data_IF_016853611004
#
_entry.id   IF_016853611004
#
_cell.length_a   1.000
_cell.length_b   1.000
_cell.length_c   1.000
_cell.angle_alpha   90.00
_cell.angle_beta   90.00
_cell.angle_gamma   90.00
#
_symmetry.space_group_name_H-M   'P 1'
#
loop_
_entity.id
_entity.type
_entity.pdbx_description
1 polymer ?
#
# COMPACT_ATOMS: atom_id res chain seq x y z
N UNK A 1 0.48 -25.24 0.52
CA UNK A 1 0.88 -23.70 0.79
C UNK A 1 -0.45 -23.55 1.67
N UNK A 2 -1.68 -23.07 1.03
CA UNK A 2 -3.22 -23.11 1.80
C UNK A 2 -3.25 -23.94 2.96
N UNK A 3 -2.64 -25.12 2.95
CA UNK A 3 -2.69 -26.06 4.72
C UNK A 3 -1.28 -25.58 5.70
N UNK A 4 -0.43 -24.88 5.04
CA UNK A 4 0.31 -24.62 5.59
C UNK A 4 0.07 -22.83 6.55
N UNK A 5 -0.72 -22.05 5.67
CA UNK A 5 -1.38 -21.19 6.70
C UNK A 5 -2.34 -21.59 7.91
N UNK A 6 -3.26 -23.00 6.69
CA UNK A 6 -4.32 -23.02 8.48
C UNK A 6 -3.89 -24.02 8.88
N UNK A 7 -2.66 -24.76 8.97
CA UNK A 7 -1.69 -25.04 10.61
C UNK A 7 -1.77 -24.02 11.39
N UNK A 8 -0.75 -23.08 10.95
CA UNK A 8 -0.24 -22.23 11.60
C UNK A 8 -1.46 -21.58 12.36
N UNK A 9 -2.59 -21.03 11.49
CA UNK A 9 -3.69 -20.40 11.88
C UNK A 9 -4.50 -21.50 13.10
N UNK A 10 -4.55 -22.66 12.78
CA UNK A 10 -5.20 -23.78 14.05
C UNK A 10 -4.01 -23.89 15.04
N UNK A 11 -2.97 -23.40 14.71
CA UNK A 11 -2.17 -23.65 16.08
C UNK A 11 -2.06 -22.38 16.99
N UNK A 12 -2.31 -21.33 16.40
CA UNK A 12 -2.53 -20.12 17.04
C UNK A 12 -3.96 -19.95 17.71
N UNK A 13 -4.93 -20.38 17.49
CA UNK A 13 -6.06 -20.94 18.45
C UNK A 13 -5.91 -21.57 19.61
N UNK A 14 -5.37 -22.67 19.05
CA UNK A 14 -5.37 -23.28 20.40
C UNK A 14 -4.31 -23.04 21.62
N UNK A 15 -3.76 -21.62 21.76
CA UNK A 15 -3.00 -21.23 22.29
C UNK A 15 -3.63 -20.21 23.60
N UNK A 16 -4.65 -19.67 23.15
CA UNK A 16 -5.72 -18.24 23.85
C UNK A 16 -5.91 -19.43 25.02
N UNK A 17 -5.23 -19.78 26.26
CA UNK A 17 -6.20 -20.21 27.48
C UNK A 17 -6.60 -18.83 27.92
N UNK A 18 -7.77 -19.18 28.60
CA UNK A 18 -8.47 -17.88 29.32
C UNK A 18 -7.68 -17.36 30.26
N UNK A 19 -8.04 -15.76 29.90
CA UNK A 19 -7.85 -14.86 31.31
C UNK A 19 -9.14 -15.26 32.14
N UNK A 20 -9.11 -16.22 32.98
CA UNK A 20 -10.20 -16.27 34.16
C UNK A 20 -9.66 -14.84 35.31
N UNK A 21 -10.72 -14.46 35.56
CA UNK A 21 -10.92 -13.27 36.82
C UNK A 21 -10.81 -11.57 36.29
N UNK A 22 -11.47 -11.07 35.91
CA UNK A 22 -11.79 -9.94 36.66
C UNK A 22 -13.25 -10.08 37.25
N UNK A 23 -14.01 -10.03 38.07
CA UNK A 23 -15.27 -9.56 38.28
C UNK A 23 -15.31 -8.40 39.51
N UNK A 24 -16.17 -7.28 39.26
CA UNK A 24 -16.53 -6.22 40.17
C UNK A 24 -15.56 -5.14 39.93
N UNK A 25 -16.13 -3.95 40.00
CA UNK A 25 -17.33 -3.54 40.61
C UNK A 25 -17.97 -2.51 39.70
N UNK A 26 -19.82 -2.19 39.79
CA UNK A 26 -20.85 -1.36 39.55
C UNK A 26 -20.85 0.05 40.21
N UNK A 27 -20.21 0.89 40.14
CA UNK A 27 -20.67 2.10 40.51
C UNK A 27 -21.61 2.85 39.40
N UNK A 28 -22.94 2.45 39.82
CA UNK A 28 -23.66 4.32 39.41
C UNK A 28 -23.73 5.47 39.54
N UNK A 29 -23.57 6.10 38.61
CA UNK A 29 -23.98 7.22 39.10
C UNK A 29 -24.77 7.86 38.15
N UNK A 30 -25.86 8.34 37.98
CA UNK A 30 -26.84 8.89 37.35
C UNK A 30 -27.18 10.38 37.27
N UNK A 31 -26.78 10.94 36.59
CA UNK A 31 -27.23 12.81 36.35
C UNK A 31 -27.51 12.98 34.97
N UNK A 32 -28.44 13.31 34.20
CA UNK A 32 -28.77 14.08 33.35
C UNK A 32 -28.68 15.77 33.92
N UNK A 33 -27.97 15.74 32.17
CA UNK A 33 -28.16 17.72 32.28
C UNK A 33 -28.38 17.49 30.85
N UNK A 34 -29.31 17.97 29.86
CA UNK A 34 -29.85 18.48 28.50
C UNK A 34 -28.91 19.82 28.90
N UNK A 35 -28.35 20.53 27.78
CA UNK A 35 -28.77 21.86 26.91
C UNK A 35 -28.22 22.33 25.85
N UNK A 36 -28.17 23.37 25.32
CA UNK A 36 -27.73 22.95 23.86
C UNK A 36 -26.48 24.17 23.33
N UNK A 37 -26.44 23.58 21.64
CA UNK A 37 -25.63 24.66 20.83
C UNK A 37 -25.58 26.02 21.01
N UNK A 38 -24.54 26.61 20.66
CA UNK A 38 -23.81 27.95 19.86
C UNK A 38 -23.96 29.10 21.04
N UNK A 39 -23.08 30.00 20.19
CA UNK A 39 -21.59 30.43 19.71
C UNK A 39 -20.69 31.73 20.60
N UNK A 40 -19.49 31.29 20.37
CA UNK A 40 -18.45 32.17 20.38
C UNK A 40 -17.94 33.41 21.30
N UNK A 41 -16.80 33.82 21.72
CA UNK A 41 -15.90 35.16 22.15
C UNK A 41 -15.81 35.13 23.27
N UNK A 42 -15.09 35.22 23.91
CA UNK A 42 -14.05 36.20 24.39
C UNK A 42 -12.46 35.89 24.59
N UNK A 43 -11.69 36.91 24.36
CA UNK A 43 -10.11 36.68 24.40
C UNK A 43 -9.97 37.88 25.88
N UNK A 44 -9.13 37.25 27.32
CA UNK A 44 -8.45 38.14 27.73
C UNK A 44 -7.10 37.46 27.43
N UNK A 45 -5.98 38.49 27.13
CA UNK A 45 -4.68 38.47 27.52
C UNK A 45 -4.06 38.56 29.00
N UNK A 46 -3.47 38.03 29.30
CA UNK A 46 -2.32 38.64 30.45
C UNK A 46 -0.82 37.48 30.78
N UNK A 47 0.43 38.39 30.67
CA UNK A 47 1.54 38.11 30.38
C UNK A 47 3.02 38.19 31.38
N UNK A 48 3.74 37.69 31.41
CA UNK A 48 4.75 37.83 32.23
C UNK A 48 5.53 36.65 33.34
N UNK A 49 6.19 35.80 33.33
CA UNK A 49 7.47 36.37 33.10
C UNK A 49 8.69 35.00 32.89
N UNK A 50 9.63 34.98 32.23
CA UNK A 50 10.57 33.81 31.39
C UNK A 50 11.90 33.88 32.79
N UNK A 51 13.07 33.30 33.08
CA UNK A 51 13.13 32.47 31.20
C UNK A 51 14.22 31.26 30.76
N UNK A 52 15.24 31.22 29.65
CA UNK A 52 15.92 30.56 29.55
C UNK A 52 16.46 29.45 28.97
N UNK A 53 16.42 28.99 27.87
CA UNK A 53 17.45 28.46 26.82
C UNK A 53 17.25 28.80 25.07
N UNK A 54 17.52 29.78 24.50
CA UNK A 54 17.73 29.48 22.93
C UNK A 54 19.52 29.52 22.32
N UNK A 55 19.38 28.29 21.55
CA UNK A 55 20.21 28.35 20.79
C UNK A 55 20.39 28.93 19.33
N UNK A 56 20.64 29.77 18.90
CA UNK A 56 21.21 30.38 17.95
C UNK A 56 20.60 30.10 16.40
N UNK A 57 19.89 30.82 15.84
CA UNK A 57 19.86 30.39 14.31
C UNK A 57 20.70 31.94 13.63
N UNK A 58 21.46 31.94 12.87
CA UNK A 58 22.09 33.28 12.29
C UNK A 58 21.42 33.29 10.97
N UNK A 59 21.00 34.89 10.52
CA UNK A 59 20.52 35.05 9.11
C UNK A 59 21.62 35.78 8.98
N UNK A 60 21.71 35.84 7.35
CA UNK A 60 22.22 37.11 6.70
C UNK A 60 22.21 37.13 4.98
N UNK A 61 22.02 38.35 4.29
CA UNK A 61 21.69 38.18 3.28
C UNK A 61 23.07 38.82 2.32
N UNK A 62 23.19 38.89 1.49
CA UNK A 62 24.04 39.27 0.62
C UNK A 62 24.29 38.79 -1.08
N UNK A 63 23.74 39.74 -1.36
CA UNK A 63 23.64 40.56 -3.10
C UNK A 63 25.24 40.68 -3.29
N UNK A 64 25.28 39.73 -4.71
CA UNK A 64 26.69 40.50 -5.57
C UNK A 64 26.41 40.06 -6.77
N UNK A 65 26.18 41.21 -7.94
CA UNK A 65 26.16 41.17 -9.20
C UNK A 65 27.62 40.99 -9.60
N UNK A 66 27.92 40.25 -10.91
CA UNK A 66 28.94 40.84 -11.64
C UNK A 66 29.25 40.10 -12.97
N UNK A 67 27.90 41.18 -13.94
CA UNK A 67 28.39 41.06 -15.46
C UNK A 67 29.82 40.70 -15.83
N UNK A 68 29.95 39.66 -16.86
CA UNK A 68 31.20 40.10 -17.85
C UNK A 68 30.41 39.60 -19.01
N UNK A 69 30.19 40.31 -20.18
CA UNK A 69 29.91 40.54 -21.53
C UNK A 69 31.20 41.14 -21.77
N UNK A 70 32.22 40.24 -22.75
CA UNK A 70 32.90 40.04 -23.60
C UNK A 70 32.91 39.07 -24.75
N UNK A 71 32.55 39.67 -25.81
CA UNK A 71 31.90 39.42 -27.08
C UNK A 71 33.57 38.67 -27.58
N UNK A 72 33.89 37.55 -28.47
CA UNK A 72 34.26 37.24 -29.63
C UNK A 72 34.09 36.20 -30.51
N UNK A 73 33.54 36.62 -31.93
CA UNK A 73 33.18 35.52 -32.83
C UNK A 73 34.49 34.72 -33.01
N UNK A 74 33.94 33.42 -32.97
CA UNK A 74 34.51 32.49 -34.36
C UNK A 74 33.85 31.47 -34.23
N UNK A 75 32.75 31.53 -35.81
CA UNK A 75 32.63 30.47 -36.12
C UNK A 75 33.19 29.95 -37.07
N UNK A 76 33.42 28.57 -36.43
CA UNK A 76 34.07 27.41 -37.24
C UNK A 76 33.26 26.72 -38.09
N UNK A 77 33.30 26.32 -39.74
CA UNK A 77 32.44 26.08 -40.74
C UNK A 77 33.13 24.20 -40.06
N UNK A 78 31.88 24.07 -39.51
CA UNK A 78 31.63 22.38 -39.31
C UNK A 78 31.81 21.96 -40.88
N UNK A 79 32.46 21.65 -41.61
CA UNK A 79 32.54 20.81 -42.18
C UNK A 79 31.33 19.96 -42.03
N UNK A 80 30.36 19.20 -43.01
CA UNK A 80 29.77 17.88 -42.50
C UNK A 80 30.54 16.88 -42.96
N UNK A 81 31.95 16.25 -42.72
CA UNK A 81 32.10 15.26 -42.34
C UNK A 81 31.21 14.21 -42.33
N UNK A 82 30.78 13.69 -43.78
CA UNK A 82 29.79 12.12 -43.72
C UNK A 82 30.77 11.17 -42.61
N UNK A 83 30.23 11.29 -41.78
CA UNK A 83 31.05 9.33 -41.30
C UNK A 83 30.82 8.65 -42.13
N UNK A 84 31.71 7.59 -42.97
CA UNK A 84 31.53 6.35 -43.11
C UNK A 84 31.05 5.57 -42.56
N UNK A 85 30.05 5.30 -42.41
CA UNK A 85 29.56 4.40 -40.96
C UNK A 85 30.19 2.69 -41.79
N UNK A 86 30.58 2.36 -40.79
CA UNK A 86 31.24 0.83 -40.98
C UNK A 86 29.52 0.13 -40.39
N UNK A 87 29.45 -1.01 -41.87
CA UNK A 87 28.20 -1.50 -42.09
C UNK A 87 27.97 -2.22 -41.38
N UNK A 88 27.03 -1.83 -40.13
CA UNK A 88 26.23 -3.16 -39.02
C UNK A 88 24.82 -3.49 -39.56
N UNK A 89 24.29 -3.33 -40.90
CA UNK A 89 23.37 -4.27 -41.54
C UNK A 89 23.78 -5.82 -41.49
N UNK A 90 24.24 -6.34 -40.30
CA UNK A 90 24.18 -7.68 -40.44
C UNK A 90 23.64 -8.31 -39.65
N UNK A 91 22.35 -8.37 -38.98
CA UNK A 91 21.58 -9.24 -38.70
C UNK A 91 19.80 -8.33 -38.24
N UNK A 92 19.76 -7.79 -39.56
CA UNK A 92 18.13 -7.76 -39.51
C UNK A 92 17.81 -9.12 -39.22
N UNK A 93 16.83 -9.76 -38.08
CA UNK A 93 16.28 -11.09 -38.11
C UNK A 93 14.86 -10.76 -38.75
N UNK A 94 14.84 -11.44 -40.01
CA UNK A 94 13.41 -11.30 -40.53
C UNK A 94 12.22 -11.80 -39.26
N UNK A 95 11.87 -10.35 -39.15
CA UNK A 95 10.80 -10.73 -37.97
C UNK A 95 9.49 -11.77 -38.79
N UNK A 96 9.60 -12.83 -38.47
CA UNK A 96 8.66 -13.62 -39.40
C UNK A 96 7.02 -13.11 -38.65
N UNK A 97 6.19 -12.47 -39.36
CA UNK A 97 4.67 -11.85 -38.78
C UNK A 97 3.64 -12.67 -38.58
N UNK A 98 3.83 -14.04 -39.14
CA UNK A 98 2.91 -15.55 -38.63
C UNK A 98 3.72 -15.97 -37.35
N UNK A 99 4.99 -16.17 -36.92
CA UNK A 99 5.17 -16.89 -35.59
C UNK A 99 4.64 -16.09 -33.81
N UNK A 100 3.84 -17.10 -33.50
CA UNK A 100 3.52 -16.67 -32.45
C UNK A 100 4.48 -16.19 -31.31
N UNK A 101 5.35 -16.20 -31.26
CA UNK A 101 5.89 -16.40 -30.37
C UNK A 101 7.41 -15.02 -30.34
N UNK A 102 7.16 -14.67 -31.76
CA UNK A 102 8.21 -13.18 -32.38
C UNK A 102 8.02 -11.48 -31.52
N UNK A 103 6.46 -11.90 -30.94
CA UNK A 103 6.17 -10.55 -30.49
C UNK A 103 6.07 -10.03 -28.88
N UNK A 104 6.48 -11.10 -28.64
CA UNK A 104 6.55 -11.32 -26.46
C UNK A 104 7.70 -10.39 -26.22
N UNK A 105 7.18 -9.39 -25.41
CA UNK A 105 8.62 -8.27 -24.78
C UNK A 105 9.12 -9.41 -23.67
N UNK A 106 10.10 -10.27 -23.91
CA UNK A 106 10.83 -10.68 -23.32
C UNK A 106 11.36 -10.38 -21.39
N UNK A 107 11.26 -8.79 -21.83
CA UNK A 107 11.55 -7.62 -20.48
C UNK A 107 10.85 -7.88 -19.59
N UNK A 108 9.21 -8.33 -19.65
CA UNK A 108 8.02 -8.29 -18.74
C UNK A 108 8.43 -8.61 -17.91
N UNK A 109 9.10 -10.27 -17.71
CA UNK A 109 9.29 -11.35 -16.85
C UNK A 109 10.15 -10.56 -15.61
N UNK A 110 11.23 -9.62 -16.01
CA UNK A 110 12.26 -9.12 -15.15
C UNK A 110 11.66 -7.50 -14.23
N UNK A 111 10.55 -7.10 -14.61
CA UNK A 111 10.49 -5.71 -14.52
C UNK A 111 9.47 -5.83 -12.96
N UNK A 112 9.89 -4.93 -12.39
CA UNK A 112 9.69 -4.77 -10.78
C UNK A 112 8.44 -4.39 -10.86
N UNK A 113 8.21 -3.23 -12.51
CA UNK A 113 6.64 -2.73 -12.08
C UNK A 113 5.66 -3.83 -13.26
N UNK A 114 4.99 -5.10 -12.43
CA UNK A 114 4.29 -6.02 -12.81
C UNK A 114 3.78 -6.84 -12.58
N UNK A 115 2.81 -7.40 -12.63
CA UNK A 115 1.96 -8.47 -11.25
C UNK A 115 2.88 -9.78 -11.01
N UNK A 116 3.94 -10.04 -12.15
CA UNK A 116 4.98 -10.76 -11.48
C UNK A 116 5.85 -10.24 -10.30
N UNK A 117 6.53 -9.09 -11.07
CA UNK A 117 7.59 -8.35 -9.89
C UNK A 117 6.90 -8.32 -8.73
N UNK A 118 5.74 -7.54 -8.38
CA UNK A 118 4.76 -7.69 -7.23
C UNK A 118 4.69 -8.70 -6.38
N UNK A 119 4.59 -9.48 -7.01
CA UNK A 119 4.33 -11.48 -6.63
C UNK A 119 5.59 -11.68 -6.21
N UNK A 120 6.59 -11.89 -6.45
CA UNK A 120 7.90 -12.00 -6.20
C UNK A 120 8.25 -11.13 -5.29
N UNK A 121 7.94 -9.90 -4.84
CA UNK A 121 8.14 -9.42 -3.37
C UNK A 121 7.58 -9.96 -2.29
N UNK A 122 6.25 -10.34 -2.55
CA UNK A 122 5.25 -11.18 -1.36
C UNK A 122 6.18 -12.69 -1.49
N UNK A 123 6.60 -13.49 -2.28
CA UNK A 123 7.08 -14.61 -1.87
C UNK A 123 8.86 -14.47 -1.20
N UNK A 124 9.29 -13.13 -1.35
CA UNK A 124 10.37 -12.90 -0.76
C UNK A 124 9.67 -12.24 0.72
N UNK A 125 8.79 -12.02 0.79
CA UNK A 125 8.67 -11.65 2.30
C UNK A 125 7.98 -12.59 2.63
N UNK A 126 7.31 -14.02 1.86
CA UNK A 126 6.92 -15.47 2.86
C UNK A 126 8.38 -15.95 3.28
N UNK A 127 9.49 -15.62 2.45
CA UNK A 127 10.73 -16.03 2.99
C UNK A 127 11.30 -15.58 3.60
N UNK A 128 11.15 -14.51 4.42
CA UNK A 128 11.52 -13.17 5.43
C UNK A 128 10.63 -13.50 5.99
N UNK A 129 9.15 -14.15 6.85
CA UNK A 129 8.55 -14.74 7.68
C UNK A 129 9.14 -15.90 8.17
N UNK A 130 9.23 -16.97 7.26
CA UNK A 130 9.67 -17.80 7.64
C UNK A 130 10.98 -17.85 8.05
N UNK A 131 11.99 -17.09 7.86
CA UNK A 131 13.15 -17.18 8.57
C UNK A 131 13.04 -15.80 10.10
N UNK A 132 12.09 -16.00 10.16
CA UNK A 132 11.51 -14.65 11.37
C UNK A 132 12.10 -13.30 10.99
N UNK A 133 12.42 -12.42 9.89
CA UNK A 133 13.12 -11.54 9.63
C UNK A 133 11.68 -10.86 9.18
N UNK A 134 11.07 -10.07 10.33
CA UNK A 134 9.68 -9.42 10.05
C UNK A 134 9.90 -8.05 9.54
N UNK A 135 10.76 -7.18 9.90
CA UNK A 135 11.24 -5.87 9.01
C UNK A 135 11.74 -6.54 7.63
N UNK A 136 12.38 -7.47 7.65
CA UNK A 136 12.49 -7.06 5.43
C UNK A 136 11.08 -7.71 5.32
N UNK A 137 10.08 -8.54 5.75
CA UNK A 137 9.26 -9.40 5.31
C UNK A 137 8.27 -7.81 5.14
N UNK A 138 8.27 -6.84 6.37
CA UNK A 138 7.31 -5.46 6.30
C UNK A 138 7.52 -4.85 4.76
N UNK A 139 8.99 -4.64 4.67
CA UNK A 139 9.75 -4.08 3.68
C UNK A 139 9.36 -4.67 2.15
N UNK A 140 8.86 -5.80 2.41
CA UNK A 140 8.66 -6.56 0.97
C UNK A 140 7.15 -6.46 0.87
N UNK A 141 6.35 -6.37 2.24
CA UNK A 141 5.44 -6.29 1.69
C UNK A 141 4.78 -4.59 1.72
N UNK A 142 5.13 -3.63 1.87
CA UNK A 142 5.09 -2.50 1.57
C UNK A 142 5.54 -2.39 -0.01
N UNK A 143 6.24 -2.35 -0.73
CA UNK A 143 7.12 -2.31 -1.56
C UNK A 143 6.09 -3.30 -2.48
N UNK A 144 5.66 -4.42 -2.43
CA UNK A 144 4.60 -5.03 -3.09
C UNK A 144 3.67 -4.46 -3.32
N UNK A 145 2.64 -3.87 -2.15
CA UNK A 145 1.48 -3.14 -1.86
C UNK A 145 1.59 -1.42 -2.81
N UNK A 146 2.45 -0.87 -2.64
CA UNK A 146 3.03 0.16 -3.65
C UNK A 146 3.61 -0.57 -5.01
N UNK A 147 4.00 -1.29 -6.12
CA UNK A 147 3.74 -2.06 -6.64
C UNK A 147 1.78 -2.42 -7.66
N UNK A 148 1.60 -2.96 -6.42
CA UNK A 148 0.77 -3.20 -7.25
C UNK A 148 -0.77 -2.36 -6.84
N UNK A 149 -0.50 -1.18 -6.10
CA UNK A 149 -1.25 -0.30 -6.71
C UNK A 149 -1.40 0.76 -7.60
N UNK A 150 -0.06 1.01 -7.90
CA UNK A 150 0.75 1.90 -9.17
C UNK A 150 -0.08 0.93 -10.63
N UNK A 151 -0.01 -0.45 -10.23
CA UNK A 151 -0.25 -0.98 -11.98
C UNK A 151 -1.64 -1.38 -11.83
N UNK A 152 -2.26 -1.23 -10.54
CA UNK A 152 -4.49 -0.90 -10.68
C UNK A 152 -4.49 0.18 -11.19
N UNK A 153 -3.95 1.25 -10.61
CA UNK A 153 -4.22 2.77 -11.26
C UNK A 153 -3.75 2.82 -13.03
N UNK A 154 -2.83 2.31 -12.92
CA UNK A 154 -2.46 2.64 -14.67
C UNK A 154 -3.18 1.35 -15.27
N UNK A 155 -3.70 0.32 -14.84
CA UNK A 155 -4.89 -0.29 -15.83
C UNK A 155 -6.17 0.28 -15.78
N UNK A 156 -6.54 1.00 -14.48
CA UNK A 156 -7.87 1.99 -14.53
C UNK A 156 -7.89 3.32 -16.00
N UNK A 157 -6.78 3.96 -15.97
CA UNK A 157 -6.23 4.16 -17.00
C UNK A 157 -6.23 4.07 -18.19
N UNK A 158 -5.96 2.75 -18.42
CA UNK A 158 -5.96 2.41 -19.63
C UNK A 158 -7.28 1.93 -20.43
N UNK A 159 -7.96 1.18 -18.65
CA UNK A 159 -9.37 1.08 -19.48
C UNK A 159 -10.04 2.27 -19.70
N UNK A 160 -9.79 3.09 -19.12
CA UNK A 160 -10.55 4.54 -19.72
C UNK A 160 -10.35 4.91 -21.02
N UNK A 161 -9.33 4.93 -20.84
CA UNK A 161 -8.58 5.44 -22.72
C UNK A 161 -9.37 4.78 -23.99
N UNK A 162 -9.64 3.41 -23.63
CA UNK A 162 -9.88 2.59 -24.77
C UNK A 162 -12.03 2.26 -24.53
N UNK A 163 -12.12 2.85 -23.42
CA UNK A 163 -13.92 2.62 -23.24
C UNK A 163 -14.84 3.57 -24.40
N UNK A 164 -15.58 3.32 -24.46
CA UNK A 164 -16.01 3.57 -26.28
C UNK A 164 -15.12 3.49 -27.33
N UNK A 165 -14.40 3.01 -27.38
CA UNK A 165 -13.36 2.60 -28.41
C UNK A 165 -13.31 1.41 -28.96
N UNK A 166 -12.76 0.33 -28.13
CA UNK A 166 -12.54 -0.98 -28.05
C UNK A 166 -13.09 -1.86 -26.38
N UNK A 167 -14.30 -2.46 -26.35
CA UNK A 167 -14.62 -2.83 -25.46
C UNK A 167 -14.04 -4.43 -25.14
N UNK A 168 -13.56 -4.92 -25.51
CA UNK A 168 -12.37 -5.93 -25.36
C UNK A 168 -11.29 -5.59 -24.53
N UNK A 169 -10.41 -4.97 -25.17
CA UNK A 169 -9.55 -3.78 -24.67
C UNK A 169 -9.62 -3.03 -23.12
N UNK A 170 -10.99 -2.78 -23.22
CA UNK A 170 -11.46 -1.84 -21.78
C UNK A 170 -11.07 -2.74 -20.63
N UNK A 171 -12.68 -3.78 -21.47
CA UNK A 171 -12.38 -4.94 -20.34
C UNK A 171 -11.46 -5.79 -19.97
N UNK A 172 -10.53 -6.12 -20.30
CA UNK A 172 -9.25 -6.64 -20.32
C UNK A 172 -8.38 -5.84 -19.43
N UNK A 173 -8.10 -4.70 -19.94
CA UNK A 173 -7.50 -3.46 -18.67
C UNK A 173 -8.34 -3.29 -17.27
N UNK A 174 -9.87 -3.12 -17.16
CA UNK A 174 -10.72 -3.57 -16.64
C UNK A 174 -10.54 -4.68 -15.15
N UNK A 175 -9.94 -5.64 -15.54
CA UNK A 175 -9.95 -7.43 -15.11
C UNK A 175 -8.32 -7.46 -14.11
N UNK A 176 -7.60 -6.79 -15.22
CA UNK A 176 -6.21 -6.71 -14.81
C UNK A 176 -5.85 -5.24 -13.53
N UNK A 177 -6.64 -4.54 -13.61
CA UNK A 177 -7.34 -3.72 -12.30
C UNK A 177 -7.70 -4.51 -11.25
N UNK A 178 -8.82 -5.30 -11.89
CA UNK A 178 -9.48 -5.53 -10.49
C UNK A 178 -8.45 -6.89 -9.52
N UNK A 179 -7.85 -7.27 -10.54
CA UNK A 179 -6.65 -8.77 -10.11
C UNK A 179 -5.72 -7.70 -9.33
N UNK A 180 -5.20 -6.88 -9.77
CA UNK A 180 -4.10 -6.03 -9.33
C UNK A 180 -4.34 -5.81 -8.30
N UNK A 181 -5.45 -4.85 -8.07
CA UNK A 181 -6.22 -4.43 -6.60
C UNK A 181 -6.69 -5.30 -5.54
N UNK A 182 -6.79 -6.58 -5.95
CA UNK A 182 -6.76 -8.37 -4.93
C UNK A 182 -5.79 -8.20 -4.39
N UNK A 183 -4.63 -8.12 -5.74
CA UNK A 183 -3.27 -8.62 -4.61
C UNK A 183 -2.51 -7.29 -3.80
N UNK A 184 -3.10 -6.36 -4.12
CA UNK A 184 -2.62 -5.45 -3.29
C UNK A 184 -3.46 -5.66 -1.68
N UNK A 185 -4.43 -5.98 -1.74
CA UNK A 185 -5.13 -6.23 -0.72
C UNK A 185 -4.53 -7.53 0.13
N UNK A 186 -4.23 -8.27 -0.69
CA UNK A 186 -3.72 -9.78 -0.06
C UNK A 186 -2.23 -9.25 0.27
N UNK A 187 -1.29 -8.60 -0.20
CA UNK A 187 -0.08 -8.23 0.65
C UNK A 187 -0.56 -6.87 1.52
N UNK A 188 -1.57 -6.36 1.95
CA UNK A 188 -2.08 -5.47 3.04
C UNK A 188 -2.47 -6.88 3.61
N UNK A 189 -2.81 -7.28 3.76
CA UNK A 189 -3.19 -8.35 5.00
C UNK A 189 -1.98 -9.20 5.35
N UNK A 190 -1.23 -9.46 4.63
CA UNK A 190 0.10 -9.83 5.12
C UNK A 190 0.73 -9.47 5.96
N UNK A 191 1.12 -7.89 5.66
CA UNK A 191 1.63 -6.66 6.08
C UNK A 191 1.08 -6.67 7.62
N UNK A 192 -0.36 -6.30 7.76
CA UNK A 192 -0.77 -6.08 9.02
C UNK A 192 -1.04 -7.71 9.85
N UNK A 193 -0.88 -8.89 9.40
CA UNK A 193 -0.04 -10.07 9.98
C UNK A 193 1.09 -10.32 10.39
N UNK A 194 2.13 -9.87 10.00
CA UNK A 194 3.05 -9.23 10.16
C UNK A 194 3.78 -8.10 11.30
N UNK A 195 2.85 -7.21 11.65
CA UNK A 195 2.74 -6.03 12.32
C UNK A 195 2.64 -6.81 13.69
N UNK A 196 1.33 -7.62 13.43
CA UNK A 196 0.43 -8.16 14.57
C UNK A 196 1.83 -9.12 15.61
N UNK A 197 2.51 -9.93 14.76
CA UNK A 197 3.71 -11.14 15.13
C UNK A 197 4.89 -9.82 15.69
N UNK A 198 4.72 -8.72 15.43
CA UNK A 198 5.99 -8.07 16.23
C UNK A 198 4.71 -7.25 17.38
N UNK A 199 3.64 -7.38 17.66
CA UNK A 199 3.13 -6.86 18.81
C UNK A 199 2.68 -5.66 18.06
N UNK A 200 2.15 -4.76 17.29
CA UNK A 200 2.23 -3.85 16.95
C UNK A 200 0.83 -3.52 15.99
N UNK A 201 -0.23 -3.48 16.75
CA UNK A 201 -1.64 -3.84 16.74
C UNK A 201 -1.46 -2.55 15.89
N UNK A 202 -1.26 -1.10 16.11
CA UNK A 202 -1.79 -0.12 15.92
C UNK A 202 -1.36 0.31 14.46
N UNK A 203 -0.23 -0.61 14.07
CA UNK A 203 -0.03 -0.70 12.78
C UNK A 203 -0.88 -1.30 11.86
N UNK A 204 -1.51 -2.56 12.64
CA UNK A 204 -2.25 -3.68 11.88
C UNK A 204 -3.50 -3.32 11.76
N UNK A 205 -4.13 -2.29 12.41
CA UNK A 205 -5.77 -2.53 12.44
C UNK A 205 -5.87 -0.81 11.38
N UNK A 206 -4.65 -0.42 11.16
CA UNK A 206 -5.53 0.50 10.09
C UNK A 206 -5.08 -0.05 8.40
N UNK A 207 -4.30 -0.78 8.05
CA UNK A 207 -4.59 -1.72 7.50
C UNK A 207 -5.31 -2.82 7.70
N UNK A 208 -6.20 -3.44 8.17
CA UNK A 208 -7.05 -4.41 8.53
C UNK A 208 -8.38 -3.93 7.86
N UNK A 209 -8.55 -2.28 8.17
CA UNK A 209 -9.82 -1.41 8.03
C UNK A 209 -9.97 -0.77 6.79
N UNK A 210 -8.57 -1.19 5.91
CA UNK A 210 -8.40 -1.04 4.58
C UNK A 210 -8.92 -2.14 3.56
N UNK A 211 -8.41 -2.92 3.92
CA UNK A 211 -8.78 -4.24 3.45
C UNK A 211 -10.39 -4.15 3.17
N UNK A 212 -11.48 -4.02 4.38
CA UNK A 212 -12.44 -3.89 4.38
C UNK A 212 -13.22 -2.89 3.37
N UNK A 213 -12.46 -1.79 3.89
CA UNK A 213 -12.83 -0.93 2.78
C UNK A 213 -13.07 -1.44 0.97
N UNK A 214 -11.71 -1.77 0.90
CA UNK A 214 -11.33 -2.48 -0.42
C UNK A 214 -12.23 -3.87 -1.12
N UNK A 215 -12.47 -4.34 -0.34
CA UNK A 215 -12.87 -6.11 -0.41
C UNK A 215 -14.42 -5.98 -0.08
N UNK A 216 -14.98 -5.29 0.68
CA UNK A 216 -16.20 -5.56 1.42
C UNK A 216 -16.49 -6.41 2.55
N UNK A 217 -16.77 -6.12 3.31
CA UNK A 217 -16.62 -6.85 4.99
C UNK A 217 -17.40 -8.50 4.35
N UNK A 218 -18.20 -8.46 3.38
CA UNK A 218 -18.74 -9.97 2.71
C UNK A 218 -17.98 -10.48 1.80
N UNK A 219 -16.73 -10.53 1.37
CA UNK A 219 -15.91 -11.15 0.91
C UNK A 219 -15.06 -12.02 1.54
N UNK A 220 -14.25 -13.18 1.07
CA UNK A 220 -13.26 -13.63 2.35
C UNK A 220 -12.18 -12.74 2.72
N UNK A 221 -11.53 -12.42 1.56
CA UNK A 221 -10.87 -11.33 2.80
C UNK A 221 -11.03 -10.29 3.42
N UNK A 222 -12.01 -9.66 3.26
CA UNK A 222 -12.67 -8.89 3.70
C UNK A 222 -13.33 -9.40 5.30
N UNK A 223 -13.87 -10.40 5.83
CA UNK A 223 -14.35 -11.16 6.61
C UNK A 223 -12.63 -11.98 7.60
N UNK A 224 -11.78 -12.23 6.99
CA UNK A 224 -10.41 -12.42 7.31
C UNK A 224 -10.12 -11.01 8.19
N UNK A 225 -9.99 -9.63 7.29
CA UNK A 225 -9.72 -8.72 8.17
C UNK A 225 -10.43 -8.46 9.11
N UNK A 226 -11.93 -8.57 9.25
CA UNK A 226 -12.65 -7.93 9.69
C UNK A 226 -12.28 -9.19 11.06
N UNK A 227 -12.59 -10.36 11.10
CA UNK A 227 -11.95 -11.21 12.37
C UNK A 227 -10.87 -10.91 12.81
N UNK A 228 -9.52 -10.62 12.70
CA UNK A 228 -8.51 -10.53 12.95
C UNK A 228 -8.77 -8.66 14.03
N UNK A 229 -9.82 -7.92 13.40
CA UNK A 229 -10.01 -6.46 14.22
C UNK A 229 -11.03 -7.00 15.25
N UNK A 230 -11.52 -8.40 15.00
CA UNK A 230 -12.34 -8.50 16.30
C UNK A 230 -11.12 -9.29 17.68
N UNK A 231 -10.61 -9.98 17.10
CA UNK A 231 -9.34 -10.80 17.93
C UNK A 231 -8.64 -9.78 18.53
N UNK A 232 -7.94 -8.51 17.84
CA UNK A 232 -7.38 -7.48 18.55
C UNK A 232 -8.12 -6.62 19.47
N UNK A 233 -9.58 -6.82 19.73
CA UNK A 233 -10.70 -5.99 20.50
C UNK A 233 -10.59 -4.49 20.00
N UNK A 234 -10.17 -4.45 18.96
CA UNK A 234 -10.82 -3.43 17.81
C UNK A 234 -12.02 -3.45 17.30
N UNK A 235 -13.09 -4.33 17.58
CA UNK A 235 -14.60 -4.33 17.02
C UNK A 235 -15.21 -5.45 18.20
N UNK A 236 -16.01 -5.01 19.04
CA UNK A 236 -16.68 -6.08 19.91
C UNK A 236 -17.78 -6.74 19.56
N UNK A 237 -18.16 -6.79 18.23
CA UNK A 237 -19.41 -7.74 17.89
C UNK A 237 -18.43 -8.56 16.52
N UNK A 238 -18.83 -10.32 16.72
CA UNK A 238 -18.36 -10.56 15.90
C UNK A 238 -18.93 -10.77 14.31
N UNK A 239 -18.48 -10.92 13.09
CA UNK A 239 -19.32 -10.80 11.59
C UNK A 239 -18.52 -12.12 10.83
N UNK A 240 -19.54 -12.81 10.19
CA UNK A 240 -20.97 -12.43 10.24
C UNK A 240 -21.61 -12.89 11.26
N UNK A 241 -22.59 -12.03 11.71
CA UNK A 241 -23.31 -12.66 12.87
C UNK A 241 -23.71 -13.98 12.80
N UNK A 242 -23.15 -15.30 14.36
CA UNK A 242 -23.84 -16.11 13.80
C UNK A 242 -25.35 -15.88 13.87
N UNK A 243 -25.99 -16.28 12.93
CA UNK A 243 -27.95 -16.36 12.90
C UNK A 243 -27.79 -17.50 13.97
N UNK A 244 -28.62 -16.98 15.26
CA UNK A 244 -29.07 -17.49 16.66
C UNK A 244 -29.81 -18.73 16.12
N UNK A 245 -29.45 -19.59 16.62
CA UNK A 245 -30.40 -21.05 16.87
C UNK A 245 -31.94 -20.44 16.83
N UNK A 246 -33.03 -19.82 16.04
CA UNK A 246 -34.02 -19.82 16.89
C UNK A 246 -34.64 -20.37 17.21
N UNK A 247 -34.50 -20.79 18.68
CA UNK A 247 -35.35 -21.58 19.51
C UNK A 247 -36.29 -21.73 18.78
N UNK A 248 -37.04 -22.50 18.34
CA UNK A 248 -38.45 -23.23 18.62
C UNK A 248 -38.91 -23.08 19.73
N UNK A 249 -39.76 -22.36 19.98
CA UNK A 249 -40.87 -22.33 21.52
C UNK A 249 -42.31 -21.93 20.96
#
# INVERSE_FOLDING_TARGET
MQKQWELYYSKFQSKSEKPQYVTLFLLKTKTELRYPKFPLLFYIVVALLDPMNSAAVPPFISLTWLSFIAAFSLLSPVNAQVPKLPSMYSQVQIIDPDDPNTLRPTAQNNSVLSIAGGQRLMEEAEQAISAQNYPLAAKKLQDARQVFNQLSNFYQELNASFTGIDTRVSDSQRQKALETAQKRDEATYQLALVHRAQNQPELAVPLLVQIIKSQNPTRDLGKKAYQQLFELGFVDAPFPRQAGSSSQN
#
